data_IF_137970709388
#
_entry.id   IF_137970709388
#
_cell.length_a   1.000
_cell.length_b   1.000
_cell.length_c   1.000
_cell.angle_alpha   90.00
_cell.angle_beta   90.00
_cell.angle_gamma   90.00
#
_symmetry.space_group_name_H-M   'P 1'
#
loop_
_entity.id
_entity.type
_entity.pdbx_description
1 polymer ?
#
# COMPACT_ATOMS: atom_id res chain seq x y z
N UNK A 1 4.37 -0.70 -30.99
CA UNK A 1 3.58 -0.24 -30.13
C UNK A 1 3.52 -0.92 -28.88
N UNK A 2 4.44 -0.72 -27.64
CA UNK A 2 4.10 -1.37 -26.39
C UNK A 2 2.65 -1.58 -26.06
N UNK A 3 2.28 -2.78 -25.77
CA UNK A 3 1.58 -2.76 -24.49
C UNK A 3 1.33 -2.29 -23.43
N UNK A 4 1.10 -1.13 -22.97
CA UNK A 4 0.98 -0.76 -21.33
C UNK A 4 0.84 -1.78 -20.61
N UNK A 5 1.52 -2.33 -20.06
CA UNK A 5 1.27 -2.96 -19.15
C UNK A 5 0.03 -3.09 -18.06
N UNK A 6 -0.33 -3.62 -17.78
CA UNK A 6 -1.94 -3.08 -16.82
C UNK A 6 -1.59 -2.63 -15.25
N UNK A 7 -1.50 -1.57 -14.88
CA UNK A 7 -0.96 -0.85 -13.76
C UNK A 7 -1.31 -1.91 -12.66
N UNK A 8 -0.31 -1.84 -11.54
CA UNK A 8 -0.58 -2.84 -10.36
C UNK A 8 -0.73 -2.13 -9.02
N UNK A 9 -1.21 -3.16 -8.03
CA UNK A 9 -1.46 -2.35 -6.47
C UNK A 9 -0.24 -3.31 -5.44
N UNK A 10 0.47 -2.29 -5.02
CA UNK A 10 1.22 -2.99 -3.98
C UNK A 10 0.90 -2.57 -3.05
N UNK A 11 0.75 -4.04 -2.08
CA UNK A 11 0.67 -3.91 -0.42
C UNK A 11 2.25 -4.05 -0.22
N UNK A 12 2.34 -3.10 0.78
CA UNK A 12 3.49 -3.08 1.68
C UNK A 12 3.71 -4.01 2.97
N UNK A 13 4.78 -4.46 3.16
CA UNK A 13 4.49 -5.37 4.10
C UNK A 13 5.90 -5.53 4.91
N UNK A 14 5.96 -5.34 6.41
CA UNK A 14 7.31 -5.23 7.00
C UNK A 14 6.64 -6.42 8.24
N UNK A 15 7.85 -6.77 9.38
CA UNK A 15 7.68 -7.86 9.95
C UNK A 15 6.61 -6.81 11.25
N UNK A 16 5.69 -7.52 11.51
CA UNK A 16 4.80 -6.60 13.02
C UNK A 16 3.63 -5.82 11.66
N UNK A 17 3.78 -6.18 10.76
CA UNK A 17 2.46 -5.98 9.54
C UNK A 17 1.37 -6.73 10.13
N UNK A 18 -0.23 -5.70 10.35
CA UNK A 18 -1.19 -6.24 11.01
C UNK A 18 -1.74 -7.26 9.84
N UNK A 19 -1.22 -8.85 9.98
CA UNK A 19 -1.61 -9.87 9.03
C UNK A 19 -2.84 -10.02 8.15
N UNK A 20 -3.75 -9.73 8.82
CA UNK A 20 -5.37 -9.46 8.66
C UNK A 20 -5.89 -8.41 7.84
N UNK A 21 -4.86 -7.25 7.34
CA UNK A 21 -4.92 -6.07 6.70
C UNK A 21 -4.53 -6.42 5.15
N UNK A 22 -3.51 -7.51 5.45
CA UNK A 22 -2.97 -7.60 4.19
C UNK A 22 -3.37 -8.61 3.89
N UNK A 23 -4.19 -9.83 4.54
CA UNK A 23 -5.06 -10.81 3.44
C UNK A 23 -6.21 -10.03 3.10
N UNK A 24 -6.94 -9.75 4.15
CA UNK A 24 -8.29 -8.75 3.29
C UNK A 24 -7.91 -7.82 2.11
N UNK A 25 -7.65 -7.21 1.87
CA UNK A 25 -6.76 -6.71 1.06
C UNK A 25 -6.53 -7.12 -0.33
N UNK A 26 -5.14 -7.93 -0.68
CA UNK A 26 -4.57 -8.89 -1.13
C UNK A 26 -6.14 -9.67 -1.84
N UNK A 27 -6.43 -10.24 -0.52
CA UNK A 27 -7.67 -10.96 -1.27
C UNK A 27 -9.01 -10.45 -1.96
N UNK A 28 -9.36 -9.27 -1.60
CA UNK A 28 -10.54 -8.25 -2.07
C UNK A 28 -10.33 -8.15 -3.55
N UNK A 29 -8.96 -7.08 -3.77
CA UNK A 29 -8.56 -6.94 -5.03
C UNK A 29 -8.45 -7.93 -5.95
N UNK A 30 -7.57 -9.41 -5.25
CA UNK A 30 -7.59 -10.62 -6.15
C UNK A 30 -8.67 -10.42 -7.27
N UNK A 31 -9.84 -10.78 -6.20
CA UNK A 31 -11.20 -11.46 -6.52
C UNK A 31 -11.71 -10.43 -7.98
N UNK A 32 -11.34 -9.28 -7.37
CA UNK A 32 -11.59 -7.90 -8.43
C UNK A 32 -10.84 -7.85 -9.79
N UNK A 33 -9.83 -9.10 -9.73
CA UNK A 33 -8.94 -9.19 -10.85
C UNK A 33 -7.64 -8.13 -11.10
N UNK A 34 -7.58 -7.37 -9.85
CA UNK A 34 -6.60 -6.61 -10.22
C UNK A 34 -5.28 -7.68 -9.62
N UNK A 35 -4.03 -6.82 -10.61
CA UNK A 35 -2.75 -7.31 -9.91
C UNK A 35 -2.14 -6.95 -8.89
N UNK A 36 -2.18 -7.65 -7.89
CA UNK A 36 -1.90 -7.27 -6.88
C UNK A 36 -0.12 -7.65 -6.49
N UNK A 37 0.44 -6.44 -6.00
CA UNK A 37 2.10 -7.82 -5.23
C UNK A 37 2.17 -7.25 -4.12
N UNK A 38 2.54 -8.07 -3.51
CA UNK A 38 2.38 -8.01 -1.79
C UNK A 38 4.25 -7.36 -1.84
N UNK A 39 4.52 -6.32 -1.72
CA UNK A 39 5.84 -5.75 -1.62
C UNK A 39 6.73 -5.86 -0.26
N UNK A 40 7.83 -6.73 -0.02
CA UNK A 40 8.31 -6.31 1.54
C UNK A 40 9.53 -5.93 1.50
N UNK A 41 10.14 -5.33 2.69
CA UNK A 41 11.33 -4.66 3.16
C UNK A 41 12.07 -5.61 2.92
N UNK A 42 12.15 -7.47 2.63
CA UNK A 42 13.28 -7.44 2.43
C UNK A 42 12.29 -8.76 1.67
N UNK A 43 13.49 -10.03 1.56
CA UNK A 43 12.87 -11.66 0.85
C UNK A 43 12.29 -12.31 1.56
N UNK A 44 12.91 -12.16 3.12
CA UNK A 44 12.56 -13.41 4.28
C UNK A 44 11.00 -12.63 4.54
N UNK A 45 10.08 -14.08 4.91
CA UNK A 45 8.96 -13.95 5.24
C UNK A 45 8.86 -13.07 6.38
N UNK A 46 7.79 -12.97 6.65
CA UNK A 46 8.21 -11.02 7.61
C UNK A 46 6.48 -11.47 8.70
N UNK A 47 7.07 -11.97 9.78
CA UNK A 47 6.30 -12.28 10.98
C UNK A 47 5.26 -11.29 11.10
N UNK A 48 3.91 -11.43 11.06
CA UNK A 48 2.55 -10.43 11.24
C UNK A 48 2.45 -9.97 12.67
N UNK A 49 1.85 -9.25 12.92
CA UNK A 49 1.10 -8.93 14.44
C UNK A 49 0.87 -9.74 15.84
N UNK A 50 0.47 -11.01 14.96
CA UNK A 50 -0.57 -11.75 15.41
C UNK A 50 -0.24 -13.28 15.50
N UNK A 51 1.12 -13.25 14.86
CA UNK A 51 2.31 -14.56 14.43
C UNK A 51 1.92 -15.38 13.67
N UNK A 52 0.95 -14.94 12.57
CA UNK A 52 1.05 -15.71 11.06
C UNK A 52 2.21 -14.91 10.34
N UNK A 53 3.28 -15.80 9.49
CA UNK A 53 4.20 -15.02 8.88
C UNK A 53 3.75 -15.42 7.02
N UNK A 54 3.96 -13.89 6.85
CA UNK A 54 3.61 -13.81 5.23
C UNK A 54 4.44 -13.48 4.45
N UNK A 55 4.98 -14.06 3.31
CA UNK A 55 5.99 -14.19 2.38
C UNK A 55 5.52 -13.10 1.14
N UNK A 56 6.76 -12.38 0.98
CA UNK A 56 6.23 -11.60 -0.42
C UNK A 56 6.33 -11.84 -1.27
N UNK A 57 5.68 -11.27 -2.40
CA UNK A 57 5.79 -11.66 -3.67
C UNK A 57 7.35 -10.96 -4.47
N UNK A 58 7.88 -9.29 -4.02
CA UNK A 58 8.61 -8.91 -4.46
C UNK A 58 9.35 -8.05 -2.79
N UNK A 59 10.66 -7.56 -3.28
CA UNK A 59 10.81 -6.56 -2.56
C UNK A 59 10.88 -5.24 -2.86
N UNK A 60 10.92 -4.23 -2.26
CA UNK A 60 11.16 -2.46 -2.25
C UNK A 60 12.11 -2.52 -3.28
N UNK A 61 13.62 -3.17 -3.42
CA UNK A 61 14.03 -2.87 -3.81
C UNK A 61 13.80 -3.47 -5.48
N UNK A 62 13.42 -4.36 -5.67
CA UNK A 62 12.87 -5.11 -6.99
C UNK A 62 11.96 -4.41 -7.59
N UNK A 63 10.66 -3.35 -7.52
CA UNK A 63 9.96 -2.73 -8.14
C UNK A 63 10.08 -1.66 -8.11
N UNK A 64 9.48 -0.71 -9.17
CA UNK A 64 9.53 0.71 -9.03
C UNK A 64 8.24 1.25 -8.93
N UNK A 65 8.09 2.59 -8.79
CA UNK A 65 6.85 3.10 -8.22
C UNK A 65 5.49 2.97 -9.50
N UNK A 66 6.56 4.05 -10.90
CA UNK A 66 5.71 3.62 -11.91
C UNK A 66 4.95 2.64 -12.44
N UNK A 67 5.15 1.39 -11.74
CA UNK A 67 4.54 0.50 -12.32
C UNK A 67 2.94 -0.07 -11.41
N UNK A 68 3.08 0.74 -10.19
CA UNK A 68 1.67 0.70 -9.75
C UNK A 68 0.71 2.16 -9.77
N UNK A 69 -0.38 1.82 -10.17
CA UNK A 69 -1.81 2.86 -10.07
C UNK A 69 -1.83 2.78 -8.17
N UNK A 70 -1.75 2.25 -7.60
CA UNK A 70 -2.13 2.10 -5.65
C UNK A 70 -1.10 1.97 -5.36
N UNK A 71 -0.58 2.11 -3.91
CA UNK A 71 -0.62 1.60 -2.39
C UNK A 71 -0.70 1.41 -1.49
N UNK A 72 -1.23 0.38 -0.91
CA UNK A 72 -1.59 0.04 0.39
C UNK A 72 -0.67 -0.31 1.85
N UNK A 73 -0.97 0.58 2.60
CA UNK A 73 0.30 0.67 3.60
C UNK A 73 -0.66 -0.03 5.19
N UNK A 74 -0.60 -1.14 5.46
CA UNK A 74 -1.41 -1.98 6.46
C UNK A 74 -1.41 -1.92 7.82
N UNK A 75 -1.93 -1.48 8.56
CA UNK A 75 -2.09 -1.44 10.04
C UNK A 75 -0.79 -2.02 10.94
N UNK A 76 -1.07 -1.85 12.42
CA UNK A 76 0.09 -2.62 12.93
C UNK A 76 1.45 -2.22 13.45
N UNK A 77 0.78 -1.34 14.90
CA UNK A 77 1.92 -0.70 14.83
C UNK A 77 3.53 -0.96 14.94
N UNK A 78 4.21 -1.94 14.77
CA UNK A 78 5.43 -2.38 15.24
C UNK A 78 5.68 -2.48 13.48
N UNK A 79 4.74 -2.73 12.50
CA UNK A 79 4.76 -2.48 11.22
C UNK A 79 5.00 -1.41 10.53
N UNK A 80 4.03 -0.35 11.02
CA UNK A 80 3.94 0.88 10.19
C UNK A 80 5.36 1.33 11.05
N UNK A 81 5.74 1.18 12.23
CA UNK A 81 6.96 1.75 12.54
C UNK A 81 8.16 1.14 11.98
N UNK A 82 8.06 0.29 11.41
CA UNK A 82 9.43 -0.63 10.48
C UNK A 82 9.02 0.18 8.86
N UNK A 83 7.57 0.57 8.71
CA UNK A 83 8.51 0.72 7.09
C UNK A 83 8.20 2.18 7.42
N UNK A 84 7.65 3.39 8.32
CA UNK A 84 7.89 4.52 8.58
C UNK A 84 9.44 4.95 8.90
N UNK A 85 10.38 3.74 9.17
CA UNK A 85 11.47 4.21 9.44
C UNK A 85 12.68 3.86 8.19
N UNK A 86 11.89 3.74 7.14
CA UNK A 86 12.57 3.28 5.70
C UNK A 86 12.58 4.51 4.99
N UNK A 87 13.58 5.36 4.85
CA UNK A 87 13.31 6.09 3.77
C UNK A 87 13.34 5.61 2.20
N UNK A 88 13.18 4.31 1.92
CA UNK A 88 12.53 3.89 0.67
C UNK A 88 11.35 3.95 -0.08
N UNK A 89 10.19 3.59 1.54
CA UNK A 89 9.27 3.57 1.39
C UNK A 89 8.45 4.72 1.00
N UNK A 90 8.83 6.01 2.26
CA UNK A 90 8.48 7.41 1.83
C UNK A 90 8.81 7.72 0.07
N UNK A 91 9.95 7.63 -0.03
CA UNK A 91 10.37 7.51 -1.57
C UNK A 91 9.22 7.05 -2.72
N UNK A 92 9.21 6.11 -2.36
CA UNK A 92 8.10 4.84 -3.37
C UNK A 92 6.35 5.82 -2.77
N UNK A 93 6.20 5.62 -1.64
CA UNK A 93 4.70 6.33 -1.76
C UNK A 93 4.41 7.64 -2.41
N UNK A 94 5.57 8.65 -2.25
CA UNK A 94 5.74 10.13 -2.84
C UNK A 94 5.59 9.87 -4.38
N UNK A 95 6.09 8.29 -4.84
CA UNK A 95 6.60 8.76 -6.38
C UNK A 95 5.08 8.03 -7.09
N UNK A 96 4.74 7.11 -6.18
CA UNK A 96 3.14 6.86 -6.56
C UNK A 96 2.23 7.55 -6.44
N UNK A 97 2.10 8.21 -5.34
CA UNK A 97 1.09 9.81 -5.37
C UNK A 97 1.42 11.21 -6.33
N UNK A 98 2.91 10.99 -6.63
CA UNK A 98 2.84 12.16 -7.70
C UNK A 98 2.65 11.99 -9.12
N UNK A 99 2.55 10.66 -9.07
CA UNK A 99 1.65 10.06 -10.67
C UNK A 99 0.30 9.84 -10.60
N UNK A 100 -0.63 10.31 -9.59
CA UNK A 100 -2.03 10.69 -9.97
C UNK A 100 -2.06 9.10 -9.23
N UNK A 101 -1.41 8.17 -8.39
CA UNK A 101 -1.92 6.91 -7.92
C UNK A 101 -2.50 7.05 -6.78
N UNK A 102 -3.16 5.73 -6.27
CA UNK A 102 -3.77 5.81 -4.75
C UNK A 102 -3.01 5.43 -3.63
N UNK A 103 -3.29 6.05 -2.70
CA UNK A 103 -2.70 5.73 -1.38
C UNK A 103 -3.32 5.53 -0.53
N UNK A 104 -3.40 4.03 -0.02
CA UNK A 104 -4.75 3.44 0.71
C UNK A 104 -3.70 3.31 2.29
N UNK A 105 -3.95 3.80 2.92
CA UNK A 105 -3.25 3.62 4.64
C UNK A 105 -4.46 3.38 5.52
N UNK A 106 -4.24 2.29 6.83
CA UNK A 106 -5.22 1.54 7.52
C UNK A 106 -4.47 1.89 8.93
N UNK A 107 -5.74 2.54 9.96
CA UNK A 107 -5.20 2.23 11.44
C UNK A 107 -3.92 3.13 11.47
N UNK A 108 -3.08 2.30 12.11
CA UNK A 108 -1.97 3.31 12.59
C UNK A 108 -0.85 4.19 11.36
N UNK A 109 -1.36 3.19 9.75
CA UNK A 109 -0.27 3.57 8.55
C UNK A 109 -0.48 4.80 7.97
N UNK A 110 -0.93 5.96 8.79
CA UNK A 110 -1.42 6.95 8.27
C UNK A 110 0.03 8.06 9.12
N UNK A 111 0.76 7.76 9.99
CA UNK A 111 2.09 8.11 10.55
C UNK A 111 2.87 7.96 9.18
N UNK A 112 3.12 7.09 8.19
CA UNK A 112 3.87 6.54 6.69
C UNK A 112 3.29 7.42 6.00
N UNK A 113 2.47 7.91 5.48
CA UNK A 113 1.97 9.08 4.82
C UNK A 113 2.08 10.29 4.71
N UNK A 114 1.76 10.71 6.30
CA UNK A 114 2.35 12.05 6.86
C UNK A 114 3.83 11.94 6.81
N UNK A 115 4.81 10.82 7.05
CA UNK A 115 6.15 11.31 7.15
C UNK A 115 6.95 11.13 5.94
N UNK A 116 6.08 10.85 4.64
CA UNK A 116 6.67 10.67 3.19
C UNK A 116 5.83 12.11 2.90
N UNK A 117 4.76 12.69 3.33
CA UNK A 117 4.57 14.07 3.06
C UNK A 117 3.78 14.16 2.02
N UNK A 118 2.68 13.11 2.15
CA UNK A 118 1.40 12.98 1.25
C UNK A 118 0.13 13.16 1.95
N UNK A 119 -0.44 13.76 1.08
CA UNK A 119 -1.90 14.39 1.94
C UNK A 119 -1.81 15.47 2.59
N UNK A 120 -0.67 16.35 2.81
CA UNK A 120 -0.56 17.25 2.93
C UNK A 120 -1.17 18.44 2.96
N UNK A 121 -2.49 18.57 2.24
CA UNK A 121 -3.03 19.81 1.81
C UNK A 121 -4.50 19.28 2.57
N UNK A 122 -5.05 20.31 2.93
CA UNK A 122 -6.51 20.84 3.69
C UNK A 122 -6.95 21.16 2.65
N UNK A 123 -7.36 19.89 1.88
CA UNK A 123 -8.61 20.09 0.32
C UNK A 123 -8.38 19.03 0.04
N UNK A 124 -9.62 18.44 -1.06
CA UNK A 124 -9.58 17.77 -1.91
C UNK A 124 -8.44 18.03 -3.06
N UNK A 125 -7.42 17.13 -3.31
CA UNK A 125 -6.39 17.56 -4.31
C UNK A 125 -6.29 17.89 -5.41
N UNK A 126 -5.96 18.80 -5.99
CA UNK A 126 -5.36 19.31 -7.40
C UNK A 126 -4.91 18.33 -7.53
N UNK A 127 -4.73 17.34 -8.35
CA UNK A 127 -3.50 16.65 -9.06
C UNK A 127 -4.45 15.16 -9.14
N UNK A 128 -5.38 14.22 -8.95
CA UNK A 128 -5.58 13.03 -8.93
C UNK A 128 -5.17 12.00 -8.10
N UNK A 129 -4.84 12.74 -6.72
CA UNK A 129 -4.63 11.64 -5.67
C UNK A 129 -5.35 11.71 -4.97
N UNK A 130 -5.41 10.02 -4.35
CA UNK A 130 -6.79 10.03 -3.73
C UNK A 130 -5.85 9.12 -2.47
N UNK A 131 -6.20 9.89 -1.36
CA UNK A 131 -5.47 9.30 0.19
C UNK A 131 -6.90 8.77 0.94
N UNK A 132 -6.70 7.55 0.81
CA UNK A 132 -8.06 6.72 1.99
C UNK A 132 -7.63 6.91 2.89
N UNK A 133 -8.05 6.86 4.11
CA UNK A 133 -7.85 6.52 5.46
C UNK A 133 -8.89 6.06 5.60
N UNK A 134 -8.41 4.21 6.44
CA UNK A 134 -9.23 3.63 7.15
C UNK A 134 -9.50 3.22 8.52
N UNK A 135 -10.05 3.55 9.72
CA UNK A 135 -10.12 2.68 10.75
C UNK A 135 -10.41 1.73 10.73
N UNK A 136 -11.48 1.18 10.08
CA UNK A 136 -12.54 0.09 10.02
C UNK A 136 -11.90 -1.16 8.92
N UNK A 137 -13.19 -1.95 8.73
CA UNK A 137 -12.66 -3.00 8.33
C UNK A 137 -12.04 -3.31 6.85
N UNK A 138 -10.73 -3.92 6.84
CA UNK A 138 -9.77 -3.87 5.54
C UNK A 138 -10.83 -4.11 4.30
N UNK A 139 -11.50 -4.96 4.46
CA UNK A 139 -11.81 -5.41 2.79
C UNK A 139 -12.85 -3.71 2.50
N UNK A 140 -13.67 -3.33 3.15
CA UNK A 140 -14.45 -2.27 2.41
C UNK A 140 -13.17 -1.76 1.90
N UNK A 141 -12.03 -0.69 2.71
CA UNK A 141 -11.08 -0.06 2.13
C UNK A 141 -10.92 -0.69 0.62
N UNK A 142 -10.59 -1.99 0.85
CA UNK A 142 -9.99 -2.76 -0.33
C UNK A 142 -11.20 -2.12 -1.95
N UNK A 143 -12.43 -2.93 -1.47
CA UNK A 143 -13.86 -2.46 -1.82
C UNK A 143 -13.80 -0.69 -2.64
N UNK A 144 -13.28 0.25 -1.45
CA UNK A 144 -13.59 1.82 -2.13
C UNK A 144 -12.27 1.98 -2.87
N UNK A 145 -11.22 1.43 -2.88
CA UNK A 145 -9.99 1.69 -3.24
C UNK A 145 -10.29 0.68 -5.19
N UNK A 146 -10.43 -0.49 -5.02
CA UNK A 146 -11.23 -1.15 -6.44
C UNK A 146 -11.48 0.18 -7.24
N UNK A 147 -13.18 0.87 -6.69
CA UNK A 147 -13.94 1.79 -7.22
C UNK A 147 -13.09 2.40 -7.53
N UNK A 148 -12.28 3.32 -6.65
CA UNK A 148 -11.57 4.61 -6.84
C UNK A 148 -10.51 4.10 -8.28
N UNK A 149 -9.48 3.39 -8.66
CA UNK A 149 -8.59 2.72 -9.37
C UNK A 149 -9.77 2.54 -11.00
N UNK A 150 -11.04 1.72 -11.02
CA UNK A 150 -11.50 1.80 -11.93
C UNK A 150 -12.16 2.92 -12.67
N UNK A 151 -12.46 4.08 -12.21
CA UNK A 151 -12.84 5.38 -12.45
C UNK A 151 -12.15 6.33 -12.86
#
# INVERSE_FOLDING_TARGET
MLKRRKPQISVLLAPGSEETDVLAVTRTLREARFPVVVVGLTANPAPGAYGLSLAPDKTLSEVKAEDFQAVVLPGGERGVGQLNADPRVHAFVRQVAAQGGVVLALGEAEQVVRTAGVGDRAGPPEGGEVVLWDTGAAEAAAQRLAATVIG
#
